data_IF_897846934655
#
_entry.id   IF_897846934655
#
_cell.length_a   1.000
_cell.length_b   1.000
_cell.length_c   1.000
_cell.angle_alpha   90.00
_cell.angle_beta   90.00
_cell.angle_gamma   90.00
#
_symmetry.space_group_name_H-M   'P 1'
#
loop_
_entity.id
_entity.type
_entity.pdbx_description
1 polymer ?
#
# COMPACT_ATOMS: atom_id res chain seq x y z
N UNK A 1 -9.52 4.50 3.31
CA UNK A 1 -9.16 5.13 1.78
C UNK A 1 -7.90 4.72 1.36
N UNK A 2 -8.35 3.80 0.32
CA UNK A 2 -6.50 3.94 -0.18
C UNK A 2 -5.14 4.37 -0.30
N UNK A 3 -5.99 6.08 -0.40
CA UNK A 3 -4.80 6.72 -0.21
C UNK A 3 -4.33 6.89 1.13
N UNK A 4 -4.69 7.29 2.22
CA UNK A 4 -3.85 7.47 3.51
C UNK A 4 -3.40 5.74 4.19
N UNK A 5 -3.63 4.82 3.27
CA UNK A 5 -2.77 3.40 3.96
C UNK A 5 -1.49 3.82 2.60
N UNK A 6 -1.66 4.04 1.18
CA UNK A 6 -0.48 4.48 0.83
C UNK A 6 0.45 5.77 1.57
N UNK A 7 0.02 6.55 1.80
CA UNK A 7 0.81 7.36 2.84
C UNK A 7 1.13 7.12 4.22
N UNK A 8 0.51 5.83 4.82
CA UNK A 8 1.70 5.81 5.45
C UNK A 8 2.45 4.57 5.50
N UNK A 9 2.69 3.87 4.15
CA UNK A 9 3.69 2.88 4.14
C UNK A 9 4.59 3.75 3.02
N UNK A 10 4.54 5.17 2.84
CA UNK A 10 5.71 5.96 2.41
C UNK A 10 6.13 6.40 3.68
N UNK A 11 5.23 6.98 4.27
CA UNK A 11 6.00 7.47 5.76
C UNK A 11 6.58 6.94 6.72
N UNK A 12 5.95 5.43 6.70
CA UNK A 12 6.52 4.28 7.20
C UNK A 12 7.80 3.57 6.83
N UNK A 13 8.63 2.86 7.89
CA UNK A 13 9.62 1.89 7.41
C UNK A 13 8.51 0.88 7.16
N UNK A 14 9.61 0.00 5.51
CA UNK A 14 9.20 -0.85 5.17
C UNK A 14 10.25 -1.86 5.46
N UNK A 15 9.94 -3.17 5.77
CA UNK A 15 8.58 -3.92 5.28
C UNK A 15 7.45 -3.70 6.39
N UNK A 16 6.18 -3.20 5.62
CA UNK A 16 5.22 -3.05 6.72
C UNK A 16 4.19 -4.22 6.63
N UNK A 17 4.05 -4.89 7.83
CA UNK A 17 2.60 -5.96 7.81
C UNK A 17 1.36 -5.35 8.01
N UNK A 18 0.14 -5.88 7.46
CA UNK A 18 -0.96 -5.12 7.46
C UNK A 18 -2.05 -6.54 7.98
N UNK A 19 -2.71 -6.51 8.22
CA UNK A 19 -3.59 -7.78 8.90
C UNK A 19 -5.00 -7.26 8.88
N UNK A 20 -5.84 -6.19 8.61
CA UNK A 20 -6.58 -6.15 9.03
C UNK A 20 -6.87 -5.68 7.14
N UNK A 21 -8.51 -6.43 6.91
CA UNK A 21 -9.30 -7.09 5.63
C UNK A 21 -9.63 -5.32 5.19
N UNK A 22 -10.14 -4.51 5.24
CA UNK A 22 -9.93 -3.27 4.51
C UNK A 22 -8.36 -2.87 4.06
N UNK A 23 -7.65 -2.85 5.13
CA UNK A 23 -6.47 -2.53 4.32
C UNK A 23 -5.67 -3.57 3.47
N UNK A 24 -6.29 -4.44 3.94
CA UNK A 24 -5.64 -5.84 2.56
C UNK A 24 -6.20 -5.46 1.58
N UNK A 25 -7.49 -4.70 1.27
CA UNK A 25 -8.25 -4.64 0.07
C UNK A 25 -7.53 -3.62 -0.86
N UNK A 26 -7.37 -2.39 0.06
CA UNK A 26 -6.74 -1.32 -0.63
C UNK A 26 -5.34 -1.58 -0.73
N UNK A 27 -4.61 -2.02 -0.19
CA UNK A 27 -3.13 -2.66 -0.77
C UNK A 27 -3.09 -3.42 -2.26
N UNK A 28 -4.14 -4.43 -2.17
CA UNK A 28 -4.47 -4.96 -3.38
C UNK A 28 -4.64 -4.08 -4.44
N UNK A 29 -5.64 -2.88 -4.23
CA UNK A 29 -5.74 -2.10 -5.32
C UNK A 29 -4.61 -1.44 -5.63
N UNK A 30 -3.71 -0.40 -4.82
CA UNK A 30 -2.51 -0.05 -4.98
C UNK A 30 -1.39 -0.52 -5.51
N UNK A 31 -1.66 -2.22 -5.30
CA UNK A 31 -0.35 -3.58 -5.86
C UNK A 31 -1.30 -3.15 -7.46
N UNK A 32 -2.33 -3.90 -7.83
CA UNK A 32 -3.12 -3.63 -8.98
C UNK A 32 -2.58 -2.35 -9.78
N UNK A 33 -2.29 -1.28 -9.05
CA UNK A 33 -2.41 -0.21 -9.94
C UNK A 33 -0.84 0.21 -10.28
N UNK A 34 -0.33 -0.46 -9.70
CA UNK A 34 1.26 -0.54 -9.45
C UNK A 34 2.25 0.29 -8.47
N UNK A 35 1.54 0.89 -7.66
CA UNK A 35 1.53 2.49 -6.51
C UNK A 35 2.68 1.75 -5.48
N UNK A 36 2.48 0.30 -5.25
CA UNK A 36 3.19 -0.44 -4.63
C UNK A 36 3.36 -2.14 -4.54
N UNK A 37 4.99 -2.31 -4.20
CA UNK A 37 5.31 -3.68 -4.56
C UNK A 37 4.93 -4.80 -2.53
N UNK A 38 3.95 -5.68 -3.03
CA UNK A 38 3.19 -6.64 -1.33
C UNK A 38 2.80 -7.36 -2.40
N UNK A 39 3.31 -8.46 -1.01
CA UNK A 39 2.80 -9.88 -0.73
C UNK A 39 1.62 -9.80 -0.14
N UNK A 40 0.66 -9.87 -1.24
CA UNK A 40 -0.71 -10.40 -0.65
C UNK A 40 -0.91 -11.73 -0.46
N UNK A 41 -1.01 -12.64 0.07
CA UNK A 41 -1.35 -14.02 0.41
C UNK A 41 -2.58 -13.66 -0.33
N UNK A 42 -3.41 -15.25 -0.53
CA UNK A 42 -4.51 -15.52 -1.49
C UNK A 42 -5.55 -16.04 -0.25
N UNK A 43 -4.84 -16.86 0.68
CA UNK A 43 -5.42 -17.01 1.89
C UNK A 43 -6.89 -16.25 3.09
N UNK A 44 -7.94 -16.04 3.17
CA UNK A 44 -8.41 -15.46 3.97
C UNK A 44 -8.21 -15.52 5.57
N UNK A 45 -7.33 -14.48 5.58
CA UNK A 45 -6.79 -14.45 7.55
C UNK A 45 -5.27 -14.42 7.11
N UNK A 46 -4.55 -14.62 5.96
CA UNK A 46 -3.25 -14.35 6.08
C UNK A 46 -2.87 -12.32 5.68
N UNK A 47 -1.67 -12.46 6.26
CA UNK A 47 -0.60 -10.79 6.38
C UNK A 47 -1.08 -10.33 5.23
N UNK A 48 -0.86 -9.45 4.91
CA UNK A 48 -0.29 -8.65 3.46
C UNK A 48 1.25 -7.67 4.19
N UNK A 49 2.20 -8.14 3.25
CA UNK A 49 3.40 -7.20 3.50
C UNK A 49 3.43 -6.17 1.67
N UNK A 50 3.84 -5.06 2.70
CA UNK A 50 4.01 -4.00 1.88
C UNK A 50 5.79 -3.93 1.98
N UNK A 51 6.36 -4.11 0.57
CA UNK A 51 7.60 -4.30 0.65
C UNK A 51 8.81 -3.15 0.24
N UNK A 52 7.62 -2.37 -0.80
CA UNK A 52 8.28 -1.17 -1.60
C UNK A 52 7.31 -0.30 -2.22
N UNK A 53 7.59 1.04 -1.94
CA UNK A 53 6.75 1.63 -3.02
C UNK A 53 7.41 1.91 -4.51
N UNK A 54 6.96 1.92 -5.05
CA UNK A 54 7.41 2.31 -6.76
C UNK A 54 7.27 4.00 -7.15
N UNK A 55 7.92 4.14 -7.81
CA UNK A 55 8.26 5.50 -8.17
C UNK A 55 6.77 6.31 -8.27
N UNK A 56 5.97 5.24 -9.32
CA UNK A 56 4.54 5.94 -9.33
C UNK A 56 3.79 6.18 -8.21
N UNK A 57 3.62 5.36 -7.02
CA UNK A 57 3.28 5.87 -5.75
C UNK A 57 3.59 7.03 -5.06
N UNK A 58 5.09 6.87 -4.99
CA UNK A 58 5.58 8.32 -4.55
C UNK A 58 5.03 9.59 -5.56
N UNK A 59 4.87 9.92 -6.87
CA UNK A 59 4.87 10.56 -7.79
C UNK A 59 3.26 10.90 -7.40
N UNK A 60 2.27 9.84 -7.24
CA UNK A 60 0.91 9.88 -6.97
C UNK A 60 0.87 10.69 -5.63
N UNK A 61 1.46 10.54 -4.61
CA UNK A 61 1.43 11.11 -3.28
C UNK A 61 1.57 12.39 -3.04
N UNK A 62 3.17 12.99 -3.98
CA UNK A 62 3.38 14.21 -4.37
C UNK A 62 2.43 15.45 -5.36
N UNK A 63 1.55 14.58 -6.02
CA UNK A 63 0.56 15.05 -6.93
C UNK A 63 -0.80 15.27 -6.13
N UNK A 64 -1.55 14.08 -5.39
CA UNK A 64 -2.28 14.14 -4.39
C UNK A 64 -2.19 15.02 -3.06
N UNK A 65 -0.89 15.17 -2.19
CA UNK A 65 -0.47 15.44 -1.31
C UNK A 65 -0.24 16.96 -1.25
N UNK A 66 -0.23 17.78 -2.50
CA UNK A 66 0.23 19.33 -2.92
C UNK A 66 -1.19 20.26 -3.15
N UNK A 67 -1.79 19.94 -1.68
CA UNK A 67 -2.74 21.47 -0.93
C UNK A 67 -2.13 22.43 -0.17
#
# INVERSE_FOLDING_TARGET
MAYELLRRIIAGALPMTFTHEEDIEHLRILRDAGYVKADIPLDDGAAAVANAVTSLGRTAMRYFGGE
#
